data_IF_040777937495
#
_entry.id   IF_040777937495
#
_cell.length_a   1.000
_cell.length_b   1.000
_cell.length_c   1.000
_cell.angle_alpha   90.00
_cell.angle_beta   90.00
_cell.angle_gamma   90.00
#
_symmetry.space_group_name_H-M   'P 1'
#
loop_
_entity.id
_entity.type
_entity.pdbx_description
1 polymer ?
#
# COMPACT_ATOMS: atom_id res chain seq x y z
N UNK A 1 39.34 27.58 -13.71
CA UNK A 1 40.51 26.73 -13.26
C UNK A 1 39.69 25.10 -12.83
N UNK A 2 40.28 24.21 -14.32
CA UNK A 2 40.07 22.51 -14.24
C UNK A 2 40.36 22.45 -13.22
N UNK A 3 38.64 21.65 -12.20
CA UNK A 3 38.93 20.99 -10.92
C UNK A 3 39.47 19.46 -10.85
N UNK A 4 40.98 19.37 -10.76
CA UNK A 4 41.35 18.13 -10.31
C UNK A 4 40.17 17.07 -10.01
N UNK A 5 40.63 16.37 -10.66
CA UNK A 5 39.89 15.38 -10.14
C UNK A 5 40.59 14.23 -9.08
N UNK A 6 39.54 13.37 -8.05
CA UNK A 6 39.85 13.20 -6.81
C UNK A 6 40.72 12.43 -7.04
N UNK A 7 41.34 11.67 -7.57
CA UNK A 7 42.98 10.58 -7.57
C UNK A 7 44.14 11.73 -8.14
N UNK A 8 44.17 12.73 -8.72
CA UNK A 8 44.82 13.40 -8.61
C UNK A 8 45.17 14.90 -7.20
N UNK A 9 44.18 14.72 -7.07
CA UNK A 9 44.02 15.83 -6.13
C UNK A 9 44.52 15.12 -4.61
N UNK A 10 44.49 13.83 -4.63
CA UNK A 10 44.73 13.12 -3.60
C UNK A 10 46.19 12.83 -3.27
N UNK A 11 46.62 12.01 -4.18
CA UNK A 11 47.87 12.02 -4.49
C UNK A 11 48.98 13.27 -4.56
N UNK A 12 48.65 14.52 -4.85
CA UNK A 12 49.11 15.85 -4.83
C UNK A 12 49.62 15.90 -3.54
N UNK A 13 48.33 15.63 -2.76
CA UNK A 13 48.15 16.21 -1.07
C UNK A 13 49.05 15.12 -0.36
N UNK A 14 49.14 13.96 -0.79
CA UNK A 14 49.89 13.10 -0.03
C UNK A 14 51.18 13.19 -0.42
N UNK A 15 51.48 13.24 -2.01
CA UNK A 15 52.89 13.66 -1.98
C UNK A 15 53.65 14.53 -1.80
N UNK A 16 53.06 16.15 -1.37
CA UNK A 16 53.54 16.99 -0.74
C UNK A 16 53.78 16.99 0.35
N UNK A 17 52.75 16.29 1.30
CA UNK A 17 53.31 16.15 2.78
C UNK A 17 54.46 14.88 3.07
N UNK A 18 54.18 13.97 2.19
CA UNK A 18 55.19 12.81 2.43
C UNK A 18 56.75 13.69 1.71
N UNK A 19 56.61 14.78 0.52
CA UNK A 19 57.95 15.48 0.44
C UNK A 19 58.64 16.43 1.89
N UNK A 20 57.48 17.07 2.49
CA UNK A 20 57.61 18.21 3.41
C UNK A 20 58.26 17.55 4.81
N UNK A 21 57.96 16.11 4.99
CA UNK A 21 58.41 15.06 5.66
C UNK A 21 59.80 14.67 5.36
N UNK A 22 60.28 14.74 4.18
CA UNK A 22 61.54 13.78 3.76
C UNK A 22 62.32 14.96 4.03
N UNK A 23 62.14 16.31 3.29
CA UNK A 23 62.74 17.28 3.62
C UNK A 23 63.15 18.06 4.79
N UNK A 24 62.20 17.81 6.01
CA UNK A 24 62.60 18.21 7.43
C UNK A 24 62.96 17.24 8.17
N UNK A 25 62.85 16.10 7.95
CA UNK A 25 64.10 15.09 8.76
C UNK A 25 65.49 15.05 8.00
N UNK A 26 65.92 14.97 6.74
CA UNK A 26 66.90 15.25 5.92
C UNK A 26 67.40 16.66 6.38
N UNK A 27 66.95 17.42 6.24
CA UNK A 27 67.07 19.19 6.91
C UNK A 27 67.64 19.17 8.68
N UNK A 28 67.19 18.08 9.45
CA UNK A 28 67.57 18.04 10.63
C UNK A 28 68.46 16.90 11.09
N UNK A 29 68.55 15.99 10.27
CA UNK A 29 70.24 14.99 10.32
C UNK A 29 71.10 16.01 9.88
N UNK A 30 71.16 16.70 8.71
CA UNK A 30 72.14 17.63 8.13
C UNK A 30 72.99 18.49 9.62
N UNK A 31 71.41 19.37 10.20
CA UNK A 31 71.72 20.11 11.22
C UNK A 31 72.01 19.60 12.45
N UNK A 32 72.07 18.56 12.66
CA UNK A 32 72.34 17.85 14.30
C UNK A 32 73.09 17.39 14.25
N UNK A 33 73.59 16.59 12.85
CA UNK A 33 74.53 15.59 13.15
C UNK A 33 76.37 16.16 13.54
N UNK A 34 76.38 17.59 12.84
CA UNK A 34 77.64 17.79 13.66
C UNK A 34 77.16 18.57 15.09
N UNK A 35 76.53 18.55 15.74
CA UNK A 35 75.93 19.14 17.19
C UNK A 35 76.53 17.88 18.42
N UNK A 36 75.66 16.50 17.80
CA UNK A 36 75.99 15.56 18.39
C UNK A 36 77.17 15.14 19.00
N UNK A 37 77.90 15.38 17.81
CA UNK A 37 79.77 15.00 17.73
C UNK A 37 80.45 16.01 19.34
N UNK A 38 80.04 17.14 19.36
CA UNK A 38 80.42 18.26 20.45
C UNK A 38 79.83 17.60 21.36
N UNK A 39 78.79 16.99 22.12
CA UNK A 39 78.51 16.67 23.41
C UNK A 39 79.04 15.52 23.70
N UNK A 40 79.44 14.25 22.50
CA UNK A 40 80.24 13.35 23.00
C UNK A 40 82.02 13.34 23.50
N UNK A 41 82.61 14.78 23.02
CA UNK A 41 83.86 14.98 23.43
C UNK A 41 84.26 16.03 24.73
N UNK A 42 84.09 15.01 25.86
CA UNK A 42 84.36 15.66 26.97
C UNK A 42 85.40 14.51 27.10
N UNK A 43 87.39 14.87 27.65
CA UNK A 43 88.23 14.66 28.32
C UNK A 43 88.70 13.62 27.30
N UNK A 44 90.09 14.15 27.07
CA UNK A 44 91.14 13.74 26.13
C UNK A 44 91.17 12.49 24.65
N UNK A 45 91.54 13.44 23.89
CA UNK A 45 92.35 12.97 22.80
C UNK A 45 92.40 13.97 21.33
N UNK A 46 92.82 14.89 21.39
CA UNK A 46 92.20 16.12 20.15
C UNK A 46 93.00 15.57 19.09
N UNK A 47 93.36 14.53 18.82
CA UNK A 47 93.83 14.22 17.41
C UNK A 47 92.97 13.03 16.84
N UNK A 48 92.40 12.52 17.82
CA UNK A 48 91.65 11.19 17.62
C UNK A 48 89.73 12.08 17.10
N UNK A 49 89.74 13.02 17.90
CA UNK A 49 88.57 13.35 17.27
C UNK A 49 88.49 14.08 16.19
N UNK A 50 89.58 15.19 15.77
CA UNK A 50 89.17 15.83 14.29
C UNK A 50 89.63 14.42 13.37
N UNK A 51 89.97 13.27 13.42
CA UNK A 51 89.63 12.17 12.52
C UNK A 51 88.44 11.58 12.46
N UNK A 52 87.47 11.99 13.12
CA UNK A 52 86.41 11.12 13.71
C UNK A 52 85.50 11.92 13.15
N UNK A 53 85.62 13.30 13.52
CA UNK A 53 85.16 14.28 12.76
C UNK A 53 84.60 14.20 10.91
N UNK A 54 85.81 14.08 10.72
CA UNK A 54 85.94 13.76 9.02
C UNK A 54 85.26 12.53 8.56
N UNK A 55 85.25 11.70 9.37
CA UNK A 55 84.47 10.54 9.08
C UNK A 55 83.32 10.25 8.79
N UNK A 56 82.41 11.13 10.00
CA UNK A 56 81.46 10.95 9.64
C UNK A 56 80.38 11.96 9.01
N UNK A 57 81.40 13.94 8.67
CA UNK A 57 80.69 14.27 7.94
C UNK A 57 80.84 13.89 6.50
N UNK A 58 81.85 12.72 6.11
CA UNK A 58 82.23 12.34 4.73
C UNK A 58 81.07 10.91 4.64
N UNK A 59 80.69 10.22 5.96
CA UNK A 59 79.92 9.28 5.53
C UNK A 59 78.11 9.70 5.59
N UNK A 60 77.52 10.88 6.24
CA UNK A 60 76.35 11.79 5.95
C UNK A 60 76.49 12.30 4.49
N UNK A 61 77.25 12.64 3.80
CA UNK A 61 77.40 13.53 2.77
C UNK A 61 77.15 12.31 1.52
N UNK A 62 77.68 11.17 1.74
CA UNK A 62 77.57 10.17 1.00
C UNK A 62 76.44 9.30 0.91
N UNK A 63 76.03 9.23 2.56
CA UNK A 63 74.35 8.37 2.93
C UNK A 63 73.31 9.35 1.99
N UNK A 64 73.53 10.68 2.22
CA UNK A 64 72.15 11.85 2.27
C UNK A 64 71.54 11.46 0.63
N UNK A 65 72.32 11.57 -0.14
CA UNK A 65 71.71 11.45 -1.72
C UNK A 65 70.97 10.12 -2.14
N UNK A 66 71.46 8.99 -1.45
CA UNK A 66 70.76 7.69 -1.34
C UNK A 66 69.62 7.46 -0.81
N UNK A 67 69.67 8.12 0.50
CA UNK A 67 68.42 8.13 1.89
C UNK A 67 67.26 9.07 1.08
N UNK A 68 67.71 9.99 0.47
CA UNK A 68 66.74 11.51 -0.08
C UNK A 68 66.13 10.56 -1.25
N UNK A 69 67.08 9.70 -1.95
CA UNK A 69 66.54 9.23 -3.68
C UNK A 69 65.03 7.77 -3.37
N UNK A 70 65.69 7.11 -1.98
CA UNK A 70 65.27 6.24 -1.57
C UNK A 70 63.71 6.68 -0.84
N UNK A 71 63.93 7.70 0.06
CA UNK A 71 62.72 8.66 -0.12
C UNK A 71 61.63 9.27 -0.74
N UNK A 72 62.27 9.50 -1.53
CA UNK A 72 61.60 10.26 -3.34
C UNK A 72 60.70 8.84 -3.40
N UNK A 73 61.11 7.91 -3.69
CA UNK A 73 61.20 6.78 -4.54
C UNK A 73 59.47 5.82 -3.57
N UNK A 74 59.78 6.01 -2.27
CA UNK A 74 58.89 5.46 -1.16
C UNK A 74 57.66 6.34 -0.99
N UNK A 75 57.98 7.39 -1.01
CA UNK A 75 57.04 8.67 -0.76
C UNK A 75 55.86 8.63 -2.43
N UNK A 76 56.46 8.29 -3.19
CA UNK A 76 56.14 8.40 -4.55
C UNK A 76 54.70 6.72 -5.06
N UNK A 77 55.59 5.82 -4.21
CA UNK A 77 55.04 4.64 -4.41
C UNK A 77 54.23 4.15 -2.89
N UNK A 78 53.77 5.07 -1.89
CA UNK A 78 52.73 5.47 -0.87
C UNK A 78 51.67 5.97 -1.48
N UNK A 79 52.25 7.26 -1.46
CA UNK A 79 51.48 8.22 -2.26
C UNK A 79 50.22 7.32 -3.08
N UNK A 80 51.03 6.96 -4.43
CA UNK A 80 50.03 6.20 -5.07
C UNK A 80 48.79 4.95 -4.87
N UNK A 81 49.55 4.56 -4.04
CA UNK A 81 48.84 3.43 -2.87
C UNK A 81 47.58 3.43 -2.41
N UNK A 82 47.89 4.86 -1.64
CA UNK A 82 47.02 5.56 -0.77
C UNK A 82 45.78 6.24 -1.56
N UNK A 83 46.28 7.14 -2.91
CA UNK A 83 45.68 7.49 -3.27
C UNK A 83 44.46 6.44 -4.30
N UNK A 84 45.09 5.30 -4.50
CA UNK A 84 44.36 4.31 -5.33
C UNK A 84 43.40 3.95 -4.45
N UNK A 85 43.66 3.40 -2.66
CA UNK A 85 43.01 2.78 -1.80
C UNK A 85 41.89 3.96 -1.71
N UNK A 86 41.70 4.93 -1.70
CA UNK A 86 40.77 5.65 -0.88
C UNK A 86 39.64 6.44 -2.24
N UNK A 87 40.38 6.62 -3.76
CA UNK A 87 39.65 7.67 -4.63
C UNK A 87 38.72 6.55 -5.87
N UNK A 88 39.39 5.20 -5.72
CA UNK A 88 38.61 4.44 -6.81
C UNK A 88 37.28 3.78 -6.10
N UNK A 89 37.51 3.59 -4.48
CA UNK A 89 36.06 2.77 -4.19
C UNK A 89 34.96 4.20 -3.80
N UNK A 90 35.00 5.26 -3.65
CA UNK A 90 34.57 6.75 -3.73
C UNK A 90 33.78 6.67 -5.16
N UNK A 91 34.80 6.98 -6.17
CA UNK A 91 34.25 7.08 -7.24
C UNK A 91 33.82 5.93 -7.69
N UNK A 92 33.35 4.11 -7.62
CA UNK A 92 32.23 3.66 -7.87
C UNK A 92 30.95 3.60 -7.03
N UNK A 93 31.13 4.40 -5.51
CA UNK A 93 29.86 4.62 -5.09
C UNK A 93 29.65 5.56 -5.57
N UNK A 94 30.17 6.90 -6.13
CA UNK A 94 29.70 8.12 -6.60
C UNK A 94 29.00 7.81 -7.86
N UNK A 95 29.37 6.45 -9.23
CA UNK A 95 28.94 6.01 -9.96
C UNK A 95 27.64 5.11 -9.87
N UNK A 96 27.34 4.62 -9.27
CA UNK A 96 26.36 3.32 -8.83
C UNK A 96 25.43 4.69 -7.98
N UNK A 97 25.72 5.69 -6.84
CA UNK A 97 24.71 6.30 -7.08
C UNK A 97 24.23 7.33 -7.96
N UNK A 98 24.99 7.45 -9.00
CA UNK A 98 23.95 8.39 -10.37
C UNK A 98 23.35 7.27 -11.15
N UNK A 99 23.56 5.86 -10.90
CA UNK A 99 22.92 4.85 -11.38
C UNK A 99 21.05 4.86 -10.90
N UNK A 100 21.59 4.41 -9.44
CA UNK A 100 20.38 4.72 -8.24
C UNK A 100 19.70 6.12 -8.69
N UNK A 101 20.22 7.14 -8.89
CA UNK A 101 19.21 8.35 -9.18
C UNK A 101 18.54 8.37 -10.50
N UNK A 102 18.54 7.44 -10.99
CA UNK A 102 17.83 7.30 -12.60
C UNK A 102 16.73 5.62 -12.24
N UNK A 103 16.55 5.56 -10.80
CA UNK A 103 15.63 4.28 -10.18
C UNK A 103 16.04 2.97 -10.95
N UNK A 104 17.43 2.83 -10.94
CA UNK A 104 17.93 1.29 -12.27
C UNK A 104 17.65 0.65 -10.90
N UNK A 105 16.46 -0.69 -10.99
CA UNK A 105 16.51 -1.67 -10.29
C UNK A 105 17.69 -2.71 -9.47
N UNK A 106 18.82 -2.24 -10.98
CA UNK A 106 19.81 -3.52 -10.80
C UNK A 106 21.07 -2.72 -9.98
N UNK A 107 21.01 -0.90 -10.15
CA UNK A 107 22.02 -0.86 -9.21
C UNK A 107 22.27 -0.68 -7.73
N UNK A 108 23.53 -1.00 -8.10
CA UNK A 108 24.34 -2.05 -6.37
C UNK A 108 25.37 -1.38 -6.32
N UNK A 109 26.30 -1.11 -5.30
CA UNK A 109 27.40 -0.31 -4.71
C UNK A 109 28.31 -1.62 -4.40
N UNK A 110 29.06 -2.60 -5.59
CA UNK A 110 29.85 -3.73 -4.70
C UNK A 110 30.98 -3.25 -4.08
N UNK A 111 31.15 -2.88 -3.64
CA UNK A 111 32.28 -2.65 -2.71
C UNK A 111 32.53 -3.82 -1.46
N UNK A 112 33.36 -4.60 -1.60
CA UNK A 112 33.64 -5.12 -0.04
C UNK A 112 34.75 -4.81 0.41
N UNK A 113 34.64 -3.07 0.81
CA UNK A 113 35.55 -3.62 2.22
C UNK A 113 35.39 -3.78 3.41
N UNK A 114 36.61 -3.86 4.75
CA UNK A 114 36.29 -3.68 5.83
C UNK A 114 35.67 -2.73 6.74
N UNK A 115 36.25 -1.52 5.99
CA UNK A 115 36.64 -0.31 6.27
C UNK A 115 34.86 0.80 6.71
N UNK A 116 35.39 1.46 7.10
CA UNK A 116 34.32 2.81 6.96
C UNK A 116 33.97 2.91 5.77
N UNK A 117 34.52 2.77 4.12
CA UNK A 117 33.84 2.69 2.91
C UNK A 117 32.78 1.94 2.76
N UNK A 118 33.51 0.42 3.31
CA UNK A 118 32.65 -0.33 2.75
C UNK A 118 30.56 -0.14 3.58
N UNK A 119 31.16 0.08 5.18
CA UNK A 119 29.65 0.61 5.78
C UNK A 119 29.21 1.83 5.24
N UNK A 120 29.78 2.44 4.30
CA UNK A 120 29.18 4.00 3.34
C UNK A 120 28.48 2.83 2.22
N UNK A 121 29.36 2.29 1.37
CA UNK A 121 28.55 1.16 0.45
C UNK A 121 27.46 0.52 1.05
N UNK A 122 27.41 0.00 2.03
CA UNK A 122 26.23 -1.24 2.59
C UNK A 122 24.98 0.16 3.09
N UNK A 123 25.27 1.04 3.71
CA UNK A 123 24.41 2.27 4.27
C UNK A 123 23.61 2.74 2.65
N UNK A 124 24.44 2.69 1.92
CA UNK A 124 23.91 3.29 0.56
C UNK A 124 22.80 2.49 -0.39
N UNK A 125 23.62 1.31 -0.12
CA UNK A 125 22.51 0.13 -0.98
C UNK A 125 20.89 0.03 0.21
N UNK A 126 21.31 -0.08 1.51
CA UNK A 126 20.15 -0.01 2.18
C UNK A 126 19.26 1.02 2.06
N UNK A 127 19.70 1.53 1.72
CA UNK A 127 19.14 3.41 1.74
C UNK A 127 17.79 3.14 0.15
N UNK A 128 18.77 2.74 -0.70
CA UNK A 128 18.13 2.25 -1.97
C UNK A 128 17.19 1.79 -2.15
N UNK A 129 17.24 0.22 -1.49
CA UNK A 129 16.46 -0.82 -1.12
C UNK A 129 14.98 -0.43 -0.45
N UNK A 130 15.60 0.45 0.44
CA UNK A 130 13.96 0.85 1.19
C UNK A 130 13.48 1.97 0.18
N UNK A 131 14.16 2.81 -0.36
CA UNK A 131 13.31 3.96 -1.77
C UNK A 131 12.64 3.37 -2.02
N UNK A 132 13.30 2.10 -2.94
CA UNK A 132 12.33 1.28 -4.04
C UNK A 132 11.30 0.24 -3.26
N UNK A 133 11.43 -0.10 -2.31
CA UNK A 133 9.84 -0.31 -1.54
C UNK A 133 9.22 0.50 -1.23
N UNK A 134 9.45 1.57 -0.82
CA UNK A 134 8.43 2.81 -0.43
C UNK A 134 7.89 3.14 -1.88
N UNK A 135 8.60 3.76 -2.78
CA UNK A 135 7.75 3.77 -4.32
C UNK A 135 7.07 2.16 -4.44
N UNK A 136 7.46 1.34 -4.32
CA UNK A 136 6.49 0.31 -4.49
C UNK A 136 5.25 0.60 -4.16
N UNK A 137 5.45 0.65 -2.25
CA UNK A 137 4.32 1.04 -1.82
C UNK A 137 3.21 2.16 -2.12
N UNK A 138 4.04 3.28 -2.27
CA UNK A 138 3.28 4.16 -2.61
C UNK A 138 2.46 3.91 -4.43
N UNK A 139 3.07 3.64 -4.89
CA UNK A 139 2.21 2.94 -6.42
C UNK A 139 1.30 2.19 -6.11
N UNK A 140 1.37 1.06 -5.08
CA UNK A 140 -0.04 -0.06 -4.78
C UNK A 140 -1.15 1.20 -4.09
N UNK A 141 -0.38 2.31 -3.34
CA UNK A 141 -1.55 2.65 -2.84
C UNK A 141 -2.29 3.87 -3.45
N UNK A 142 -1.68 4.66 -4.77
CA UNK A 142 -2.10 4.84 -5.67
C UNK A 142 -2.87 4.81 -6.74
N UNK A 143 -2.63 3.38 -6.72
CA UNK A 143 -3.52 2.46 -8.19
C UNK A 143 -5.28 1.81 -7.35
N UNK A 144 -4.85 1.34 -5.76
CA UNK A 144 -6.14 1.01 -5.50
C UNK A 144 -7.32 2.44 -4.87
N UNK A 145 -5.75 3.69 -4.90
CA UNK A 145 -6.92 4.90 -4.16
C UNK A 145 -8.20 5.66 -5.76
N UNK A 146 -7.25 5.40 -6.65
CA UNK A 146 -7.76 5.56 -8.71
C UNK A 146 -8.63 3.97 -8.88
N UNK A 147 -8.89 3.17 -8.50
CA UNK A 147 -9.58 1.88 -8.89
C UNK A 147 -11.20 2.50 -7.45
N UNK A 148 -10.59 2.94 -6.46
CA UNK A 148 -11.95 3.48 -5.85
C UNK A 148 -12.22 4.54 -6.23
N UNK A 149 -11.82 5.72 -6.98
CA UNK A 149 -12.25 6.64 -7.47
C UNK A 149 -12.77 6.01 -8.45
N UNK A 150 -12.63 5.77 -9.51
CA UNK A 150 -13.73 5.06 -10.95
C UNK A 150 -14.85 4.51 -9.88
N UNK A 151 -14.74 3.66 -9.22
CA UNK A 151 -15.59 2.78 -8.97
C UNK A 151 -16.72 3.56 -8.17
N UNK A 152 -16.41 4.75 -7.31
CA UNK A 152 -17.09 6.13 -7.01
C UNK A 152 -18.12 6.71 -8.09
N UNK A 153 -17.03 7.58 -9.36
CA UNK A 153 -17.73 7.97 -10.49
C UNK A 153 -18.57 6.96 -11.03
N UNK A 154 -18.43 5.51 -11.11
CA UNK A 154 -19.30 4.94 -12.16
C UNK A 154 -20.48 4.59 -11.29
N UNK A 155 -20.89 4.86 -10.13
CA UNK A 155 -22.08 4.18 -8.58
C UNK A 155 -22.48 5.53 -9.10
N UNK A 156 -21.92 6.75 -9.65
CA UNK A 156 -22.63 8.00 -9.38
C UNK A 156 -23.46 8.20 -10.74
N UNK A 157 -22.70 7.79 -11.42
CA UNK A 157 -23.32 7.64 -12.81
C UNK A 157 -24.72 7.15 -12.76
N UNK A 158 -24.25 5.77 -13.06
CA UNK A 158 -25.35 4.56 -12.07
C UNK A 158 -26.76 5.50 -11.39
N UNK A 159 -26.30 6.02 -10.44
CA UNK A 159 -27.23 7.03 -9.57
C UNK A 159 -28.06 7.84 -10.05
N UNK A 160 -27.29 8.61 -10.74
CA UNK A 160 -27.78 9.65 -11.91
C UNK A 160 -28.83 9.51 -12.70
N UNK A 161 -29.01 7.95 -13.42
CA UNK A 161 -29.21 7.37 -14.93
C UNK A 161 -30.65 6.52 -14.24
N UNK A 162 -30.43 6.21 -13.00
CA UNK A 162 -31.47 5.57 -12.53
C UNK A 162 -32.72 6.36 -11.32
N UNK A 163 -32.24 7.44 -10.76
CA UNK A 163 -33.38 8.53 -10.72
C UNK A 163 -33.49 9.56 -12.04
N UNK A 164 -33.00 9.52 -12.82
CA UNK A 164 -33.87 10.58 -14.07
C UNK A 164 -34.97 9.85 -14.55
N UNK A 165 -35.12 8.21 -14.49
CA UNK A 165 -36.26 7.50 -14.82
C UNK A 165 -37.02 7.83 -14.63
N UNK A 166 -37.70 7.41 -12.99
CA UNK A 166 -38.62 7.93 -12.23
C UNK A 166 -38.73 9.16 -11.81
N UNK A 167 -37.89 10.16 -12.20
CA UNK A 167 -38.35 11.30 -12.38
C UNK A 167 -38.97 12.18 -13.43
N UNK A 168 -38.53 11.74 -14.57
CA UNK A 168 -39.28 12.11 -15.77
C UNK A 168 -40.76 11.48 -16.12
N UNK A 169 -40.95 9.82 -15.76
CA UNK A 169 -41.65 9.43 -15.75
C UNK A 169 -42.99 10.40 -14.18
N UNK A 170 -42.33 10.50 -13.34
CA UNK A 170 -43.37 11.43 -12.23
C UNK A 170 -43.70 12.71 -13.45
N UNK A 171 -42.50 13.77 -13.76
CA UNK A 171 -43.16 15.23 -14.61
C UNK A 171 -44.20 14.59 -15.81
N UNK A 172 -43.55 13.83 -16.64
CA UNK A 172 -44.49 13.53 -17.69
C UNK A 172 -45.70 12.90 -17.54
N UNK A 173 -46.86 12.24 -16.17
CA UNK A 173 -47.89 11.85 -15.45
C UNK A 173 -48.27 13.10 -14.89
N UNK A 174 -47.57 14.07 -14.19
CA UNK A 174 -47.93 15.48 -13.60
C UNK A 174 -48.25 16.13 -14.85
N UNK A 175 -47.52 16.42 -15.95
CA UNK A 175 -47.96 17.27 -16.91
C UNK A 175 -49.56 17.06 -17.88
N UNK A 176 -49.79 15.52 -17.71
CA UNK A 176 -50.58 14.77 -18.55
C UNK A 176 -52.24 14.82 -17.65
N UNK A 177 -51.73 14.82 -16.42
CA UNK A 177 -52.38 14.99 -15.44
C UNK A 177 -53.30 16.86 -15.53
N UNK A 178 -52.04 17.41 -15.30
CA UNK A 178 -52.33 19.23 -15.57
C UNK A 178 -52.87 19.96 -16.68
N UNK A 179 -52.93 18.99 -17.66
CA UNK A 179 -53.19 19.26 -19.35
C UNK A 179 -54.49 18.51 -19.76
N UNK A 180 -55.09 17.43 -18.58
CA UNK A 180 -56.36 16.77 -18.78
C UNK A 180 -56.52 16.11 -20.01
N UNK A 181 -55.63 15.08 -20.53
CA UNK A 181 -54.90 14.25 -21.12
C UNK A 181 -55.82 12.82 -21.38
N UNK A 182 -56.82 12.41 -21.64
CA UNK A 182 -56.68 10.79 -21.74
C UNK A 182 -57.23 9.94 -20.75
N UNK A 183 -56.58 9.27 -20.05
CA UNK A 183 -56.47 8.64 -18.76
C UNK A 183 -56.54 9.39 -17.53
N UNK A 184 -54.82 10.25 -18.08
CA UNK A 184 -54.90 10.81 -16.73
C UNK A 184 -55.87 11.93 -15.95
N UNK A 185 -56.91 12.09 -16.32
CA UNK A 185 -58.27 13.02 -15.93
C UNK A 185 -58.52 12.23 -14.42
N UNK A 186 -58.37 11.12 -14.48
CA UNK A 186 -58.46 10.02 -13.09
C UNK A 186 -57.80 10.48 -12.45
N UNK A 187 -57.96 11.52 -11.50
CA UNK A 187 -56.92 12.09 -10.36
C UNK A 187 -56.71 11.03 -9.25
N UNK A 188 -57.88 9.86 -9.19
CA UNK A 188 -57.96 9.62 -8.03
C UNK A 188 -57.41 8.08 -8.02
N UNK A 189 -56.67 7.62 -9.46
CA UNK A 189 -55.91 6.34 -9.72
C UNK A 189 -54.69 7.45 -9.68
N UNK A 190 -53.80 8.19 -10.59
CA UNK A 190 -52.86 8.79 -10.69
C UNK A 190 -52.16 9.70 -9.68
N UNK A 191 -52.90 10.22 -8.81
CA UNK A 191 -51.98 10.82 -7.43
C UNK A 191 -51.45 10.19 -6.74
N UNK A 192 -52.18 8.76 -6.32
CA UNK A 192 -51.29 7.32 -5.57
C UNK A 192 -50.38 6.87 -6.04
N UNK A 193 -50.70 6.92 -7.79
CA UNK A 193 -49.49 6.36 -8.56
C UNK A 193 -48.01 7.75 -8.16
N UNK A 194 -48.53 8.48 -8.52
CA UNK A 194 -47.42 9.33 -8.10
C UNK A 194 -46.59 9.70 -6.74
N UNK A 195 -47.57 9.76 -5.70
CA UNK A 195 -47.23 9.52 -4.43
C UNK A 195 -45.96 8.12 -4.17
N UNK A 196 -46.39 6.97 -4.76
CA UNK A 196 -45.68 5.58 -4.97
C UNK A 196 -44.11 6.28 -5.55
N UNK A 197 -44.00 6.85 -6.39
CA UNK A 197 -43.20 7.12 -7.56
C UNK A 197 -42.42 7.88 -6.59
N UNK A 198 -42.61 9.03 -5.67
CA UNK A 198 -42.22 10.01 -4.84
C UNK A 198 -41.50 9.17 -3.67
N UNK A 199 -42.05 8.24 -3.26
CA UNK A 199 -41.46 7.37 -2.17
C UNK A 199 -40.44 6.45 -2.58
N UNK A 200 -40.68 5.74 -3.67
CA UNK A 200 -39.12 5.60 -4.60
C UNK A 200 -38.39 5.58 -4.31
N UNK A 201 -38.31 7.29 -5.01
CA UNK A 201 -37.20 8.11 -5.11
C UNK A 201 -37.08 8.41 -3.78
N UNK A 202 -37.45 8.38 -2.98
CA UNK A 202 -36.87 9.13 -1.48
C UNK A 202 -36.05 7.84 -0.87
N UNK A 203 -36.68 6.60 -1.29
CA UNK A 203 -36.04 5.72 -0.35
C UNK A 203 -34.55 5.45 -1.75
N UNK A 204 -34.47 5.51 -3.01
CA UNK A 204 -33.20 5.39 -3.72
C UNK A 204 -32.24 6.43 -3.38
N UNK A 205 -32.69 8.01 -2.91
CA UNK A 205 -31.95 8.68 -2.33
C UNK A 205 -31.69 8.37 -0.54
N UNK A 206 -31.90 7.34 -0.04
CA UNK A 206 -32.10 7.34 1.22
C UNK A 206 -30.49 6.10 0.85
N UNK A 207 -30.58 5.34 0.17
CA UNK A 207 -29.75 4.26 0.24
C UNK A 207 -28.42 4.81 -0.64
N UNK A 208 -28.46 5.91 -1.56
CA UNK A 208 -27.78 6.03 -2.24
C UNK A 208 -26.67 6.81 -1.36
N UNK A 209 -27.08 7.83 0.14
CA UNK A 209 -26.88 8.56 0.92
C UNK A 209 -25.84 7.34 1.61
N UNK A 210 -26.86 6.71 2.10
CA UNK A 210 -25.92 5.60 3.14
C UNK A 210 -24.71 4.58 2.24
N UNK A 211 -24.88 4.52 0.92
CA UNK A 211 -23.96 3.88 0.02
C UNK A 211 -23.01 4.45 0.46
N UNK A 212 -23.05 6.11 0.16
CA UNK A 212 -21.78 7.02 0.51
C UNK A 212 -21.34 7.42 1.34
N UNK A 213 -21.70 6.84 2.35
CA UNK A 213 -21.35 7.01 3.84
C UNK A 213 -20.77 5.91 4.61
N UNK A 214 -20.53 4.11 3.72
CA UNK A 214 -19.89 3.53 3.84
C UNK A 214 -18.51 3.22 3.88
N UNK A 215 -18.10 3.82 3.33
CA UNK A 215 -16.52 4.53 2.52
C UNK A 215 -15.47 5.44 3.84
N UNK A 216 -16.41 5.95 4.27
CA UNK A 216 -16.18 6.91 5.76
C UNK A 216 -15.78 6.12 7.39
N UNK A 217 -16.52 5.17 7.21
CA UNK A 217 -17.12 4.71 8.77
C UNK A 217 -16.08 3.56 9.10
N UNK A 218 -14.89 3.27 9.48
CA UNK A 218 -14.02 2.16 9.95
C UNK A 218 -14.58 2.05 11.34
N UNK A 219 -15.71 1.51 11.60
CA UNK A 219 -16.01 1.15 12.68
C UNK A 219 -15.18 -0.17 13.30
N UNK A 220 -14.26 0.26 14.91
CA UNK A 220 -13.24 -0.70 15.25
C UNK A 220 -14.31 -2.10 15.44
N UNK A 221 -13.60 -3.30 15.42
CA UNK A 221 -14.11 -4.54 15.29
C UNK A 221 -14.39 -4.68 16.89
N UNK A 222 -14.88 -5.60 17.79
CA UNK A 222 -15.68 -5.46 18.79
C UNK A 222 -15.98 -7.00 18.79
N UNK A 223 -15.77 -7.63 19.68
CA UNK A 223 -15.79 -9.04 20.58
C UNK A 223 -17.70 -9.13 20.53
N UNK A 224 -18.26 -9.90 19.81
CA UNK A 224 -19.89 -9.68 20.20
C UNK A 224 -20.20 -10.83 19.73
N UNK A 225 -21.36 -11.45 20.30
CA UNK A 225 -22.39 -12.94 20.24
C UNK A 225 -22.99 -12.76 18.68
N UNK A 226 -22.67 -13.53 17.60
CA UNK A 226 -23.37 -13.38 16.72
C UNK A 226 -25.21 -14.31 16.42
N UNK A 227 -24.66 -15.06 17.21
CA UNK A 227 -26.44 -16.06 17.43
C UNK A 227 -27.02 -14.39 18.14
N UNK A 228 -27.05 -14.13 18.77
CA UNK A 228 -27.62 -13.13 19.50
C UNK A 228 -27.83 -11.83 18.85
N UNK A 229 -27.06 -11.40 17.96
CA UNK A 229 -27.05 -10.97 16.64
C UNK A 229 -27.71 -11.07 15.84
N UNK A 230 -27.55 -11.80 15.26
CA UNK A 230 -28.83 -13.05 13.90
C UNK A 230 -30.10 -12.85 15.00
N UNK A 231 -30.33 -13.54 15.79
CA UNK A 231 -31.72 -13.36 15.85
C UNK A 231 -32.63 -12.56 15.99
N UNK A 232 -31.72 -11.16 16.84
CA UNK A 232 -32.12 -9.76 16.74
C UNK A 232 -33.12 -9.29 14.82
N UNK A 233 -31.69 -9.58 14.42
CA UNK A 233 -31.53 -8.91 12.57
C UNK A 233 -32.84 -10.12 11.87
N UNK A 234 -33.48 -11.29 12.45
CA UNK A 234 -33.72 -11.86 11.82
C UNK A 234 -35.57 -11.72 12.42
N UNK A 235 -35.69 -11.24 13.20
CA UNK A 235 -37.01 -10.95 13.91
C UNK A 235 -37.80 -10.27 13.29
N UNK A 236 -37.37 -9.21 12.71
CA UNK A 236 -38.43 -8.46 11.84
C UNK A 236 -38.35 -8.81 9.98
N UNK A 237 -37.96 -9.71 9.86
CA UNK A 237 -37.53 -10.88 8.50
C UNK A 237 -38.51 -12.03 8.73
N UNK A 238 -38.66 -12.44 9.80
CA UNK A 238 -39.86 -13.30 9.90
C UNK A 238 -41.17 -13.16 10.29
N UNK A 239 -41.47 -11.77 10.53
CA UNK A 239 -42.75 -11.30 10.41
C UNK A 239 -43.30 -10.75 8.95
N UNK A 240 -42.17 -10.61 8.09
CA UNK A 240 -42.71 -10.12 6.64
C UNK A 240 -42.74 -11.14 6.17
N UNK A 241 -42.09 -12.45 6.20
CA UNK A 241 -42.35 -13.48 6.09
C UNK A 241 -43.27 -14.58 5.80
N UNK A 242 -43.66 -14.08 7.15
CA UNK A 242 -45.68 -14.83 7.64
C UNK A 242 -46.29 -14.13 7.07
N UNK A 243 -46.43 -12.70 6.84
CA UNK A 243 -47.67 -11.66 5.86
C UNK A 243 -47.27 -12.26 4.71
N UNK A 244 -46.28 -12.50 4.29
CA UNK A 244 -46.35 -13.25 2.36
C UNK A 244 -46.38 -15.05 2.39
N UNK A 245 -46.94 -15.28 3.42
CA UNK A 245 -46.95 -17.42 3.48
C UNK A 245 -46.00 -17.73 3.46
N UNK A 246 -44.76 -16.62 3.21
CA UNK A 246 -43.19 -17.98 3.02
C UNK A 246 -42.70 -18.32 4.57
N UNK A 247 -42.00 -19.33 4.64
CA UNK A 247 -42.19 -20.36 6.30
C UNK A 247 -40.04 -19.91 6.28
N UNK A 248 -40.43 -18.80 7.29
CA UNK A 248 -38.56 -18.72 7.74
C UNK A 248 -38.08 -19.22 8.80
N UNK A 249 -37.50 -20.16 8.90
CA UNK A 249 -36.63 -21.27 9.63
C UNK A 249 -35.08 -20.31 9.83
N UNK A 250 -34.67 -20.62 11.59
CA UNK A 250 -33.95 -20.01 12.31
C UNK A 250 -32.90 -20.99 12.88
N UNK A 251 -31.71 -21.45 12.27
CA UNK A 251 -31.22 -22.62 13.09
C UNK A 251 -29.95 -21.96 13.85
N UNK A 252 -29.36 -21.71 15.05
CA UNK A 252 -28.43 -21.36 15.46
C UNK A 252 -27.90 -21.81 16.45
N UNK A 253 -26.42 -22.01 16.87
CA UNK A 253 -26.06 -22.27 17.61
C UNK A 253 -26.60 -21.62 19.08
N UNK A 254 -26.10 -22.30 20.30
CA UNK A 254 -26.69 -21.30 21.50
C UNK A 254 -25.52 -20.29 21.76
N UNK A 255 -24.65 -19.96 21.09
CA UNK A 255 -23.58 -19.07 21.82
C UNK A 255 -22.31 -19.55 20.23
N UNK A 256 -22.28 -18.13 19.85
CA UNK A 256 -21.09 -17.86 18.84
C UNK A 256 -20.67 -16.80 18.49
N UNK A 257 -19.01 -16.85 18.91
CA UNK A 257 -18.69 -15.36 19.22
C UNK A 257 -17.84 -14.94 17.97
N UNK A 258 -17.84 -13.99 17.23
CA UNK A 258 -16.83 -13.17 16.75
C UNK A 258 -16.24 -11.44 16.97
N UNK A 259 -15.13 -11.62 16.15
CA UNK A 259 -14.79 -10.04 16.28
C UNK A 259 -15.07 -9.41 14.99
N UNK A 260 -15.79 -8.57 14.94
CA UNK A 260 -16.47 -8.15 13.98
C UNK A 260 -16.93 -6.57 14.14
N UNK A 261 -17.03 -5.90 13.07
CA UNK A 261 -17.45 -4.44 13.11
C UNK A 261 -19.22 -4.21 12.94
N UNK A 262 -19.85 -3.97 14.21
CA UNK A 262 -21.32 -4.70 14.22
C UNK A 262 -21.88 -4.23 13.13
N UNK A 263 -22.17 -2.38 12.68
CA UNK A 263 -22.86 -1.88 12.02
C UNK A 263 -22.49 -2.39 10.98
N UNK A 264 -21.56 -2.19 10.41
CA UNK A 264 -21.23 -2.60 8.59
C UNK A 264 -21.94 -4.76 8.64
N UNK A 265 -21.75 -5.26 9.07
CA UNK A 265 -22.39 -6.58 9.84
C UNK A 265 -23.91 -7.09 9.09
N UNK A 266 -23.91 -5.97 10.08
CA UNK A 266 -25.49 -6.03 10.47
C UNK A 266 -26.57 -5.46 9.18
N UNK A 267 -26.12 -4.70 8.41
CA UNK A 267 -25.81 -4.20 7.68
C UNK A 267 -26.21 -4.80 6.20
N UNK A 268 -25.18 -5.31 5.85
CA UNK A 268 -25.17 -6.91 4.85
C UNK A 268 -25.92 -7.85 5.79
N UNK A 269 -25.73 -8.22 6.83
CA UNK A 269 -26.96 -9.43 6.81
C UNK A 269 -28.35 -9.05 6.51
N UNK A 270 -28.31 -7.46 6.89
CA UNK A 270 -30.14 -7.20 6.76
C UNK A 270 -30.35 -6.93 5.26
N UNK A 271 -29.31 -6.88 4.41
CA UNK A 271 -29.58 -6.87 2.82
C UNK A 271 -29.77 -8.11 2.31
N UNK A 272 -28.66 -9.52 2.92
CA UNK A 272 -29.31 -10.35 2.49
C UNK A 272 -30.54 -10.69 2.72
N UNK A 273 -30.98 -10.94 4.24
CA UNK A 273 -32.48 -10.96 4.80
C UNK A 273 -33.48 -10.72 3.43
N UNK A 274 -33.35 -9.11 3.65
CA UNK A 274 -34.15 -8.36 3.00
C UNK A 274 -34.38 -8.56 1.57
N UNK A 275 -33.11 -9.14 0.78
CA UNK A 275 -33.82 -9.80 -0.83
C UNK A 275 -33.80 -11.52 -0.48
N UNK A 276 -33.30 -12.68 0.29
CA UNK A 276 -34.22 -13.40 0.59
C UNK A 276 -35.58 -13.49 0.88
N UNK A 277 -35.94 -12.73 1.60
CA UNK A 277 -37.51 -12.65 1.75
C UNK A 277 -38.61 -12.03 0.23
N UNK A 278 -37.92 -11.28 -0.26
CA UNK A 278 -38.02 -10.54 -0.91
C UNK A 278 -38.49 -11.18 -2.62
N UNK A 279 -37.51 -12.54 -2.62
CA UNK A 279 -37.37 -12.95 -3.76
C UNK A 279 -37.75 -14.56 -4.03
N UNK A 280 -38.69 -15.05 -2.33
CA UNK A 280 -39.09 -16.32 -2.43
C UNK A 280 -40.37 -15.96 -2.44
N UNK A 281 -40.92 -17.07 -3.34
CA UNK A 281 -42.65 -16.84 -3.83
C UNK A 281 -43.56 -17.33 -2.11
N UNK A 282 -44.61 -17.70 -1.99
CA UNK A 282 -45.67 -17.52 -1.19
C UNK A 282 -45.80 -19.07 -1.43
N UNK A 283 -45.65 -20.12 -0.07
CA UNK A 283 -45.70 -21.29 0.34
C UNK A 283 -43.97 -22.27 0.52
N UNK A 284 -43.02 -20.74 0.14
CA UNK A 284 -41.87 -21.54 -0.14
C UNK A 284 -40.90 -21.29 1.40
N UNK A 285 -39.71 -21.60 1.40
CA UNK A 285 -39.03 -21.79 2.94
C UNK A 285 -37.82 -20.55 2.32
N UNK A 286 -37.56 -19.97 3.05
CA UNK A 286 -36.27 -18.85 3.79
C UNK A 286 -35.69 -19.55 4.79
N UNK A 287 -34.18 -20.49 4.98
CA UNK A 287 -33.70 -20.80 6.07
C UNK A 287 -32.19 -19.95 6.03
N UNK A 288 -32.36 -19.92 7.24
CA UNK A 288 -31.00 -19.13 8.07
C UNK A 288 -29.94 -19.68 9.16
N UNK A 289 -29.17 -20.36 9.07
CA UNK A 289 -28.36 -21.19 10.10
C UNK A 289 -27.00 -20.77 9.96
N UNK A 290 -26.10 -21.91 11.22
CA UNK A 290 -24.74 -21.48 10.68
C UNK A 290 -23.92 -23.31 10.63
N UNK A 291 -23.40 -22.91 10.13
CA UNK A 291 -22.83 -23.94 9.49
C UNK A 291 -20.87 -23.86 10.03
N UNK A 292 -20.76 -24.65 10.84
CA UNK A 292 -19.51 -24.68 11.36
C UNK A 292 -19.23 -22.95 11.78
N UNK A 293 -18.29 -22.26 10.77
CA UNK A 293 -17.75 -20.79 11.13
C UNK A 293 -18.64 -19.70 10.13
N UNK A 294 -20.10 -20.74 9.34
CA UNK A 294 -20.07 -19.98 7.72
C UNK A 294 -21.36 -19.79 8.22
N UNK A 295 -22.13 -18.36 7.98
CA UNK A 295 -23.67 -18.17 8.02
C UNK A 295 -24.11 -18.42 7.20
N UNK A 296 -25.18 -19.41 6.54
CA UNK A 296 -25.69 -19.71 5.90
C UNK A 296 -27.26 -19.06 5.69
N UNK A 297 -27.38 -18.59 4.46
CA UNK A 297 -28.99 -17.92 4.36
C UNK A 297 -28.86 -18.25 3.02
N UNK A 298 -30.26 -19.32 2.81
CA UNK A 298 -30.82 -20.06 1.70
C UNK A 298 -32.50 -19.66 1.52
N UNK A 299 -32.80 -19.17 0.21
CA UNK A 299 -34.12 -18.92 -0.02
C UNK A 299 -34.68 -19.70 -1.43
N UNK A 300 -35.70 -20.07 -1.47
CA UNK A 300 -36.43 -20.90 -2.30
C UNK A 300 -37.03 -20.04 -3.50
N UNK A 301 -36.47 -20.06 -4.70
CA UNK A 301 -36.61 -19.02 -5.82
C UNK A 301 -36.17 -19.54 -7.26
N UNK A 302 -36.12 -19.29 -8.18
CA UNK A 302 -35.73 -19.18 -9.75
C UNK A 302 -34.29 -19.15 -9.21
N UNK A 303 -33.67 -20.03 -9.48
CA UNK A 303 -32.31 -19.64 -9.24
C UNK A 303 -31.40 -18.94 -10.39
N UNK A 304 -30.85 -18.15 -10.42
CA UNK A 304 -29.97 -17.29 -10.64
C UNK A 304 -28.65 -17.96 -11.67
N UNK A 305 -28.68 -17.64 -13.27
CA UNK A 305 -27.59 -18.49 -13.82
C UNK A 305 -26.01 -17.73 -13.50
N UNK A 306 -25.43 -18.75 -13.58
CA UNK A 306 -23.76 -18.36 -13.08
C UNK A 306 -22.99 -16.93 -13.56
N UNK A 307 -23.31 -16.99 -15.02
CA UNK A 307 -22.91 -15.62 -15.65
C UNK A 307 -24.11 -14.22 -15.43
N UNK A 308 -24.83 -14.78 -14.98
CA UNK A 308 -25.64 -13.41 -14.08
C UNK A 308 -25.21 -12.96 -12.76
N UNK A 309 -24.63 -13.89 -11.83
CA UNK A 309 -24.09 -13.73 -10.50
C UNK A 309 -23.09 -12.92 -10.45
N UNK A 310 -22.54 -12.70 -10.91
CA UNK A 310 -21.70 -11.25 -10.92
C UNK A 310 -21.88 -10.13 -11.12
N UNK A 311 -22.84 -9.64 -12.03
CA UNK A 311 -23.46 -8.69 -12.38
C UNK A 311 -24.50 -8.24 -11.18
N UNK A 312 -25.16 -9.12 -11.17
CA UNK A 312 -26.02 -8.90 -9.43
C UNK A 312 -25.47 -7.95 -8.33
N UNK A 313 -23.82 -7.91 -8.42
CA UNK A 313 -23.07 -7.24 -7.17
C UNK A 313 -22.87 -5.49 -8.17
N UNK A 314 -22.86 -5.60 -9.42
CA UNK A 314 -22.98 -4.51 -10.06
C UNK A 314 -24.25 -3.52 -9.48
N UNK A 315 -23.79 -1.88 -8.95
CA UNK A 315 -24.76 -1.05 -8.72
C UNK A 315 -26.24 -1.29 -9.54
N UNK A 316 -27.17 -0.95 -9.03
CA UNK A 316 -28.80 -0.94 -9.60
C UNK A 316 -28.90 -1.92 -10.89
N UNK A 317 -27.76 -3.05 -11.11
CA UNK A 317 -28.09 -4.00 -11.76
C UNK A 317 -29.30 -4.86 -11.53
N UNK A 318 -30.34 -5.39 -12.30
CA UNK A 318 -31.82 -6.28 -11.89
C UNK A 318 -31.83 -7.23 -12.89
N UNK A 319 -31.80 -8.44 -12.63
CA UNK A 319 -32.00 -9.26 -14.17
C UNK A 319 -33.10 -9.72 -14.65
N UNK A 320 -34.17 -9.21 -14.03
CA UNK A 320 -35.67 -9.03 -14.61
C UNK A 320 -36.63 -7.50 -14.36
N UNK A 321 -36.40 -6.67 -15.46
CA UNK A 321 -36.73 -5.54 -14.88
C UNK A 321 -38.47 -5.48 -15.65
N UNK A 322 -39.01 -6.43 -15.60
CA UNK A 322 -40.55 -6.51 -15.43
C UNK A 322 -41.51 -7.10 -14.50
N UNK A 323 -40.61 -7.95 -13.64
CA UNK A 323 -41.25 -8.19 -12.57
C UNK A 323 -40.44 -8.11 -10.96
N UNK A 324 -39.54 -6.60 -11.48
CA UNK A 324 -38.87 -6.21 -10.24
C UNK A 324 -39.63 -4.41 -9.71
N UNK A 325 -40.53 -4.21 -10.66
CA UNK A 325 -41.47 -3.14 -9.51
C UNK A 325 -42.33 -3.66 -9.22
N UNK A 326 -42.75 -4.44 -9.06
CA UNK A 326 -43.97 -5.13 -7.71
C UNK A 326 -43.64 -5.21 -6.66
N UNK A 327 -41.42 -5.59 -6.58
CA UNK A 327 -41.23 -6.17 -5.36
C UNK A 327 -40.29 -4.97 -4.99
N UNK A 328 -40.18 -3.77 -5.11
CA UNK A 328 -39.87 -2.79 -4.53
C UNK A 328 -38.26 -2.51 -4.34
N UNK A 329 -37.08 -3.49 -4.65
CA UNK A 329 -35.94 -2.94 -4.90
C UNK A 329 -34.92 -2.16 -5.76
N UNK A 330 -34.27 -1.55 -5.56
CA UNK A 330 -33.57 -0.81 -6.42
C UNK A 330 -32.43 -1.12 -6.78
N UNK A 331 -31.67 -2.39 -6.73
CA UNK A 331 -30.80 -2.95 -7.02
C UNK A 331 -29.45 -2.95 -6.51
N UNK A 332 -29.37 -2.36 -5.22
CA UNK A 332 -28.38 -1.89 -4.74
C UNK A 332 -28.18 -2.85 -3.34
N UNK A 333 -28.93 -3.66 -2.84
CA UNK A 333 -28.68 -4.54 -1.82
C UNK A 333 -27.52 -5.48 -1.80
N UNK A 334 -27.08 -6.05 -3.03
CA UNK A 334 -26.53 -6.90 -3.22
C UNK A 334 -25.20 -6.38 -3.06
N UNK A 335 -24.91 -4.95 -4.21
CA UNK A 335 -24.03 -4.03 -4.34
C UNK A 335 -23.33 -3.44 -2.86
N UNK A 336 -24.29 -3.33 -2.11
CA UNK A 336 -24.37 -3.16 -0.46
C UNK A 336 -23.11 -4.21 0.10
N UNK A 337 -24.18 -5.18 0.19
CA UNK A 337 -23.68 -6.48 0.54
C UNK A 337 -21.92 -6.44 0.27
N UNK A 338 -21.59 -6.92 -0.88
CA UNK A 338 -20.26 -6.91 -1.53
C UNK A 338 -19.58 -5.79 -0.84
N UNK A 339 -19.42 -4.40 -0.88
CA UNK A 339 -18.77 -3.14 -0.66
C UNK A 339 -18.46 -3.39 1.16
N UNK A 340 -19.72 -3.41 1.51
CA UNK A 340 -19.28 -3.93 3.00
C UNK A 340 -18.72 -5.59 3.87
N UNK A 341 -18.94 -6.66 2.99
CA UNK A 341 -17.98 -7.48 3.33
C UNK A 341 -16.80 -7.25 3.00
N UNK A 342 -16.22 -7.20 1.67
CA UNK A 342 -15.19 -7.29 1.11
C UNK A 342 -14.22 -5.66 1.89
N UNK A 343 -14.83 -4.23 2.35
CA UNK A 343 -14.12 -3.75 3.44
C UNK A 343 -13.79 -4.31 4.78
N UNK A 344 -14.84 -5.28 5.38
CA UNK A 344 -14.34 -5.95 6.68
C UNK A 344 -13.10 -7.04 5.90
N UNK A 345 -12.90 -7.41 5.06
CA UNK A 345 -12.17 -8.72 4.56
C UNK A 345 -13.20 -9.99 5.22
N UNK A 346 -14.00 -9.84 5.06
CA UNK A 346 -15.05 -11.07 5.19
C UNK A 346 -15.40 -12.32 3.98
N UNK A 347 -14.55 -12.91 3.69
CA UNK A 347 -15.54 -14.32 2.22
C UNK A 347 -16.51 -14.46 2.68
N UNK A 348 -17.23 -14.12 1.45
CA UNK A 348 -18.33 -14.30 0.83
C UNK A 348 -18.62 -15.43 -0.36
N UNK A 349 -19.82 -16.40 -0.73
CA UNK A 349 -20.43 -16.86 -1.89
C UNK A 349 -21.52 -16.65 -2.46
N UNK A 350 -22.23 -16.61 -3.24
CA UNK A 350 -23.42 -16.29 -3.81
C UNK A 350 -23.88 -17.38 -4.84
N UNK A 351 -24.54 -18.51 -4.61
CA UNK A 351 -24.65 -19.44 -5.64
C UNK A 351 -25.93 -20.15 -6.07
N UNK A 352 -26.10 -20.88 -7.20
CA UNK A 352 -27.79 -21.71 -7.07
C UNK A 352 -28.14 -22.71 -6.30
N UNK A 353 -28.44 -23.32 -5.58
CA UNK A 353 -29.17 -24.41 -4.88
C UNK A 353 -29.67 -25.33 -6.18
N UNK A 354 -29.16 -26.96 -6.11
CA UNK A 354 -30.23 -27.94 -6.99
C UNK A 354 -31.55 -27.94 -6.08
N UNK A 355 -31.37 -28.79 -4.74
CA UNK A 355 -32.23 -29.15 -3.56
C UNK A 355 -32.72 -28.73 -2.38
N UNK A 356 -33.17 -27.81 -2.02
CA UNK A 356 -34.48 -27.24 -2.97
C UNK A 356 -34.10 -26.63 -4.04
N UNK A 357 -35.11 -25.85 -4.61
CA UNK A 357 -34.34 -25.28 -6.00
C UNK A 357 -34.30 -23.72 -5.40
N UNK A 358 -32.87 -23.06 -5.88
CA UNK A 358 -32.99 -21.64 -5.04
C UNK A 358 -31.62 -20.58 -5.13
N UNK A 359 -31.23 -20.56 -4.03
CA UNK A 359 -30.22 -19.20 -4.34
C UNK A 359 -29.49 -19.95 -2.48
N UNK A 360 -28.58 -19.74 -2.43
CA UNK A 360 -27.81 -19.99 -1.23
C UNK A 360 -26.34 -18.85 -0.83
N UNK A 361 -27.07 -17.34 -0.05
CA UNK A 361 -26.02 -16.80 0.47
C UNK A 361 -25.01 -17.23 1.47
N UNK A 362 -23.38 -17.64 1.76
CA UNK A 362 -22.63 -18.01 2.64
C UNK A 362 -21.94 -16.93 2.80
N UNK A 363 -21.82 -16.44 4.22
CA UNK A 363 -20.50 -15.45 4.79
C UNK A 363 -19.33 -16.65 5.85
N UNK A 364 -18.26 -15.98 5.46
CA UNK A 364 -17.76 -16.96 6.03
C UNK A 364 -16.80 -16.39 7.39
N UNK A 365 -16.94 -16.56 8.48
CA UNK A 365 -16.60 -15.75 9.85
C UNK A 365 -15.12 -15.91 10.68
#
# INVERSE_FOLDING_TARGET
MKRLKLFPKIFLYTMSIMLFVVVVTHGLIYLLAPQMQLALSTQDDVVVSIRQEQFVTEAVEKALPISLSCSLLISVVCSLLFSKAIADPIKKISASTEQMMKLDHGANCSIHTKDEIGTLAQNVNDLYSNLLSTIEHLEREKDAVRDMERAKADFLRAASHELKTPVTALNATLENMILGVGKYQDYATYLPECKEMVEQLSGMIHEILETSKLNLATEPPKQIDVSELLAELCEPYQLIAAAHQITFSLDLPEQFSAVLPVGPFSKAVSNILANAVAYTEAGKNVSVYMEGRSLVVENECKPILDDEIRRLFEPFYRPDFSRSRESGGNGLGLYIVDTLLTSMDIPYSFKPMKSPTGMCFTIHL
#
